data_IF_272577583671
#
_entry.id   IF_272577583671
#
_cell.length_a   1.000
_cell.length_b   1.000
_cell.length_c   1.000
_cell.angle_alpha   90.00
_cell.angle_beta   90.00
_cell.angle_gamma   90.00
#
_symmetry.space_group_name_H-M   'P 1'
#
loop_
_entity.id
_entity.type
_entity.pdbx_description
1 polymer ?
#
# COMPACT_ATOMS: atom_id res chain seq x y z
N UNK A 1 29.50 -42.18 -47.17
CA UNK A 1 28.82 -41.54 -47.31
C UNK A 1 27.59 -41.16 -47.19
N UNK A 2 26.96 -40.87 -45.76
CA UNK A 2 25.51 -41.38 -45.25
C UNK A 2 25.72 -41.56 -43.87
N UNK A 3 25.07 -40.31 -43.15
CA UNK A 3 23.55 -40.01 -43.12
C UNK A 3 23.69 -38.83 -41.90
N UNK A 4 23.50 -37.82 -42.14
CA UNK A 4 23.61 -36.55 -41.06
C UNK A 4 22.14 -35.72 -41.34
N UNK A 5 21.32 -35.95 -42.27
CA UNK A 5 20.26 -35.19 -42.80
C UNK A 5 19.34 -34.99 -41.90
N UNK A 6 18.71 -36.22 -40.90
CA UNK A 6 17.08 -36.61 -40.55
C UNK A 6 17.21 -36.34 -38.92
N UNK A 7 17.80 -35.60 -38.34
CA UNK A 7 17.16 -35.10 -37.26
C UNK A 7 17.36 -33.73 -36.97
N UNK A 8 17.73 -32.86 -37.76
CA UNK A 8 17.27 -31.45 -37.56
C UNK A 8 15.86 -31.40 -38.10
N UNK A 9 14.98 -32.14 -38.54
CA UNK A 9 13.41 -31.83 -38.90
C UNK A 9 12.59 -31.65 -38.06
N UNK A 10 12.78 -32.70 -37.30
CA UNK A 10 11.63 -33.12 -35.96
C UNK A 10 11.80 -32.26 -34.89
N UNK A 11 13.20 -31.48 -34.60
CA UNK A 11 13.34 -30.53 -33.50
C UNK A 11 12.73 -29.22 -33.83
N UNK A 12 13.42 -28.84 -35.30
CA UNK A 12 12.49 -27.56 -35.53
C UNK A 12 11.32 -27.68 -36.02
N UNK A 13 10.06 -28.68 -36.04
CA UNK A 13 8.63 -28.77 -35.76
C UNK A 13 8.57 -28.68 -34.42
N UNK A 14 9.13 -29.26 -33.57
CA UNK A 14 8.91 -29.41 -31.85
C UNK A 14 8.96 -27.45 -31.70
N UNK A 15 10.04 -27.33 -32.12
CA UNK A 15 10.08 -25.64 -31.67
C UNK A 15 9.17 -24.67 -32.28
N UNK A 16 8.94 -25.04 -33.66
CA UNK A 16 7.64 -24.06 -34.16
C UNK A 16 6.41 -24.42 -33.42
N UNK A 17 6.11 -25.75 -33.22
CA UNK A 17 4.70 -25.76 -32.24
C UNK A 17 4.59 -25.35 -30.77
N UNK A 18 6.55 -25.02 -30.04
CA UNK A 18 6.10 -24.79 -28.54
C UNK A 18 6.23 -23.00 -29.07
N UNK A 19 6.34 -22.17 -30.14
CA UNK A 19 6.06 -20.90 -30.56
C UNK A 19 5.07 -20.66 -30.69
N UNK A 20 4.28 -21.50 -31.40
CA UNK A 20 2.43 -21.42 -31.43
C UNK A 20 1.81 -21.45 -30.75
N UNK A 21 2.03 -22.78 -29.65
CA UNK A 21 1.50 -22.78 -28.32
C UNK A 21 2.14 -21.71 -27.58
N UNK A 22 2.84 -21.13 -27.41
CA UNK A 22 3.09 -19.91 -26.49
C UNK A 22 2.64 -18.92 -27.40
N UNK A 23 2.67 -18.35 -28.63
CA UNK A 23 1.70 -17.19 -29.02
C UNK A 23 0.16 -17.52 -28.89
N UNK A 24 -0.02 -18.73 -29.17
CA UNK A 24 -1.59 -19.03 -29.02
C UNK A 24 -2.07 -18.81 -27.64
N UNK A 25 -1.38 -18.90 -26.37
CA UNK A 25 -1.90 -19.19 -25.23
C UNK A 25 -1.26 -17.03 -24.72
N UNK A 26 -0.80 -16.56 -25.35
CA UNK A 26 -0.20 -15.30 -25.50
C UNK A 26 -1.95 -14.45 -25.60
N UNK A 27 -1.79 -14.91 -26.98
CA UNK A 27 -2.95 -13.98 -27.94
C UNK A 27 -3.92 -14.57 -27.11
N UNK A 28 -4.55 -15.64 -26.27
CA UNK A 28 -5.61 -15.85 -25.96
C UNK A 28 -5.51 -15.62 -24.13
N UNK A 29 -4.83 -14.98 -23.77
CA UNK A 29 -4.92 -14.09 -22.80
C UNK A 29 -4.78 -12.72 -22.93
N UNK A 30 -4.17 -12.49 -23.88
CA UNK A 30 -4.76 -10.76 -24.64
C UNK A 30 -6.34 -10.44 -25.18
N UNK A 31 -6.83 -11.81 -25.79
CA UNK A 31 -8.72 -11.69 -25.80
C UNK A 31 -9.08 -11.52 -24.58
N UNK A 32 -8.37 -12.88 -23.49
CA UNK A 32 -9.53 -12.21 -22.76
C UNK A 32 -8.66 -11.24 -21.42
N UNK A 33 -7.84 -10.52 -21.65
CA UNK A 33 -7.30 -9.05 -21.03
C UNK A 33 -8.07 -8.31 -22.17
N UNK A 34 -9.20 -7.95 -22.74
CA UNK A 34 -9.57 -6.91 -23.63
C UNK A 34 -11.36 -6.47 -23.09
N UNK A 35 -11.44 -6.67 -21.78
CA UNK A 35 -12.65 -6.18 -21.20
C UNK A 35 -12.03 -4.38 -21.25
N UNK A 36 -12.97 -3.69 -21.38
CA UNK A 36 -12.53 -2.18 -20.58
C UNK A 36 -12.64 -1.99 -19.46
N UNK A 37 -11.28 -0.87 -19.36
CA UNK A 37 -11.80 -0.91 -17.43
C UNK A 37 -13.12 -0.45 -17.46
N UNK A 38 -13.16 -0.71 -15.56
CA UNK A 38 -14.57 -0.56 -15.07
C UNK A 38 -14.63 1.33 -15.55
N UNK A 39 -15.85 1.68 -15.69
CA UNK A 39 -15.84 2.86 -15.46
C UNK A 39 -15.89 3.32 -13.79
N UNK A 40 -15.23 4.66 -12.99
CA UNK A 40 -15.92 4.51 -12.01
C UNK A 40 -17.17 4.79 -11.48
N UNK A 41 -17.86 3.91 -10.78
CA UNK A 41 -19.14 4.75 -10.40
C UNK A 41 -19.22 6.28 -9.79
N UNK A 42 -20.74 6.61 -10.34
CA UNK A 42 -20.77 7.80 -10.05
C UNK A 42 -20.56 8.20 -8.39
N UNK A 43 -19.93 9.55 -8.11
CA UNK A 43 -19.17 9.46 -6.91
C UNK A 43 -19.30 11.42 -6.77
N UNK A 44 -19.59 11.59 -5.89
CA UNK A 44 -19.55 13.40 -5.44
C UNK A 44 -18.62 13.71 -4.10
N UNK A 45 -17.87 14.44 -4.26
CA UNK A 45 -17.30 15.01 -2.99
C UNK A 45 -18.10 16.26 -2.17
N UNK A 46 -18.44 16.05 -0.98
CA UNK A 46 -19.10 17.46 -0.47
C UNK A 46 -17.41 18.09 0.24
N UNK A 47 -17.81 19.55 0.19
CA UNK A 47 -17.42 20.57 0.47
C UNK A 47 -16.85 20.32 1.83
N UNK A 48 -15.23 20.81 2.36
CA UNK A 48 -14.91 20.71 3.52
C UNK A 48 -15.63 21.25 4.65
N UNK A 49 -15.65 20.71 5.77
CA UNK A 49 -16.33 21.16 7.24
C UNK A 49 -15.84 22.63 7.51
N UNK A 50 -17.02 23.35 7.80
CA UNK A 50 -16.26 24.79 8.33
C UNK A 50 -15.02 24.65 9.55
N UNK A 51 -14.53 25.17 9.22
CA UNK A 51 -13.27 25.78 10.50
C UNK A 51 -13.59 26.14 11.35
N UNK A 52 -13.32 25.74 12.46
CA UNK A 52 -13.90 26.76 13.66
C UNK A 52 -12.07 26.53 14.67
N UNK A 53 -11.39 27.39 14.67
CA UNK A 53 -9.87 27.26 14.97
C UNK A 53 -9.98 27.16 16.92
N UNK A 54 -10.88 27.81 17.31
CA UNK A 54 -11.05 27.77 18.84
C UNK A 54 -11.42 26.34 19.27
N UNK A 55 -11.75 25.94 18.12
CA UNK A 55 -11.91 23.80 18.81
C UNK A 55 -10.81 22.96 18.28
N UNK A 56 -10.50 23.67 17.22
CA UNK A 56 -9.24 22.33 16.65
C UNK A 56 -8.27 21.93 17.78
N UNK A 57 -8.35 20.72 18.06
CA UNK A 57 -7.23 19.92 18.74
C UNK A 57 -6.13 19.55 18.11
N UNK A 58 -4.91 19.81 18.51
CA UNK A 58 -3.52 20.02 18.44
C UNK A 58 -3.00 18.63 18.74
N UNK A 59 -2.82 17.40 18.18
CA UNK A 59 -2.69 15.96 18.96
C UNK A 59 -1.11 16.03 19.33
N UNK A 60 -0.85 16.00 20.77
CA UNK A 60 0.27 15.91 21.51
C UNK A 60 0.93 15.11 20.82
N UNK A 61 1.81 14.26 19.86
CA UNK A 61 1.93 12.86 19.54
C UNK A 61 3.47 12.70 20.40
N UNK A 62 3.86 13.82 21.30
CA UNK A 62 5.12 13.53 22.36
C UNK A 62 4.49 13.43 23.77
N UNK A 63 2.69 13.25 23.96
CA UNK A 63 2.25 12.78 25.50
C UNK A 63 2.77 11.62 25.28
N UNK A 64 2.42 11.05 27.12
CA UNK A 64 2.20 9.62 26.81
C UNK A 64 1.36 8.76 26.65
N UNK A 65 0.38 9.35 26.85
CA UNK A 65 -1.29 8.75 25.61
C UNK A 65 -0.69 8.45 24.42
N UNK A 66 0.24 8.81 23.70
CA UNK A 66 0.39 8.71 22.29
C UNK A 66 1.04 7.37 22.08
N UNK A 67 1.48 6.86 23.11
CA UNK A 67 2.16 5.42 23.06
C UNK A 67 0.98 4.28 22.22
N UNK A 68 -0.29 4.65 22.97
CA UNK A 68 -1.13 3.64 22.83
C UNK A 68 -1.81 3.95 21.90
N UNK A 69 -1.64 4.82 20.83
CA UNK A 69 -2.74 5.48 20.02
C UNK A 69 -3.12 4.74 18.38
N UNK A 70 -3.79 4.46 17.89
CA UNK A 70 -3.37 4.04 16.74
C UNK A 70 -2.87 4.90 15.48
N UNK A 71 -1.97 4.17 14.79
CA UNK A 71 -1.18 5.07 13.64
C UNK A 71 -2.32 5.63 12.64
N UNK A 72 -2.50 6.72 13.02
CA UNK A 72 -3.70 7.74 12.38
C UNK A 72 -3.48 8.75 12.29
N UNK A 73 -4.45 9.65 11.58
CA UNK A 73 -4.63 11.34 11.60
C UNK A 73 -5.51 11.10 12.68
N UNK A 74 -5.04 12.07 13.30
CA UNK A 74 -6.23 12.36 14.63
C UNK A 74 -7.30 13.76 14.50
N UNK A 75 -6.36 14.83 13.56
CA UNK A 75 -6.86 15.79 12.83
C UNK A 75 -7.89 15.50 12.02
N UNK A 76 -9.01 16.34 11.98
CA UNK A 76 -10.05 15.65 11.55
C UNK A 76 -9.68 16.50 9.76
N UNK A 77 -9.57 15.25 8.97
CA UNK A 77 -8.80 15.77 7.23
C UNK A 77 -10.40 16.04 6.99
N UNK A 78 -11.28 15.66 7.44
CA UNK A 78 -13.06 16.19 6.33
C UNK A 78 -12.69 17.98 6.74
N UNK A 79 -11.76 18.66 7.46
CA UNK A 79 -11.62 20.46 7.57
C UNK A 79 -11.02 20.53 6.55
N UNK A 80 -10.14 19.56 5.89
CA UNK A 80 -9.77 20.23 4.71
C UNK A 80 -9.83 18.85 3.22
N UNK A 81 -10.19 18.14 3.09
CA UNK A 81 -10.29 17.02 2.10
C UNK A 81 -11.34 15.94 2.29
N UNK A 82 -12.26 15.99 2.77
CA UNK A 82 -13.30 14.81 3.04
C UNK A 82 -13.34 13.71 1.64
N UNK A 83 -13.35 12.36 2.10
CA UNK A 83 -13.59 11.79 1.14
C UNK A 83 -14.99 12.21 0.68
N UNK A 84 -15.34 11.34 -0.74
CA UNK A 84 -16.14 11.28 -1.38
C UNK A 84 -17.65 10.13 -0.75
N UNK A 85 -18.67 10.64 -1.71
CA UNK A 85 -19.90 9.41 -1.03
C UNK A 85 -20.12 8.40 -2.04
N UNK A 86 -19.42 8.26 -3.26
CA UNK A 86 -19.46 7.12 -3.65
C UNK A 86 -18.70 5.88 -3.35
N UNK A 87 -20.24 4.98 -3.47
CA UNK A 87 -20.59 3.67 -3.76
C UNK A 87 -19.08 2.47 -4.18
N UNK A 88 -18.12 2.93 -4.63
CA UNK A 88 -17.09 1.84 -5.62
C UNK A 88 -16.03 2.22 -4.46
N UNK A 89 -15.37 0.98 -4.63
CA UNK A 89 -14.42 0.79 -4.38
C UNK A 89 -12.95 1.16 -4.94
N UNK A 90 -12.21 2.29 -4.65
CA UNK A 90 -11.33 2.34 -5.63
C UNK A 90 -10.18 1.83 -5.26
N UNK A 91 -10.43 0.86 -4.89
CA UNK A 91 -9.09 -0.03 -5.18
C UNK A 91 -9.05 -1.20 -6.89
N UNK A 92 -10.49 -1.14 -6.60
CA UNK A 92 -10.46 -2.06 -8.48
C UNK A 92 -9.78 -1.40 -9.43
N UNK A 93 -9.78 0.23 -9.42
CA UNK A 93 -8.57 0.96 -10.42
C UNK A 93 -7.48 0.40 -9.95
N UNK A 94 -6.83 0.58 -8.98
CA UNK A 94 -5.43 0.03 -8.96
C UNK A 94 -4.92 -1.03 -8.68
N UNK A 95 -6.09 -2.25 -8.43
CA UNK A 95 -5.61 -3.76 -8.42
C UNK A 95 -5.30 -3.78 -10.06
N UNK A 96 -5.80 -3.60 -11.33
CA UNK A 96 -5.23 -3.40 -12.47
C UNK A 96 -4.27 -2.63 -12.85
N UNK A 97 -3.30 -2.37 -12.21
CA UNK A 97 -2.37 -2.03 -12.08
C UNK A 97 -1.00 -2.96 -11.36
N UNK A 98 -1.62 -3.97 -10.89
CA UNK A 98 -0.53 -4.42 -9.63
C UNK A 98 0.70 -4.91 -10.00
N UNK A 99 1.59 -5.33 -9.46
CA UNK A 99 2.70 -5.22 -9.64
C UNK A 99 3.18 -6.64 -10.72
N UNK A 100 2.62 -7.27 -10.22
CA UNK A 100 2.36 -8.95 -10.83
C UNK A 100 2.14 -8.99 -12.33
N UNK A 101 0.59 -9.02 -11.74
CA UNK A 101 -0.05 -9.40 -12.66
C UNK A 101 -1.36 -8.71 -13.50
N UNK A 102 -0.73 -7.02 -13.07
CA UNK A 102 -2.02 -5.86 -13.23
C UNK A 102 -2.27 -6.19 -14.94
N UNK A 103 -3.64 -6.22 -15.33
CA UNK A 103 -3.97 -6.11 -16.41
C UNK A 103 -3.67 -4.97 -17.29
N UNK A 104 -3.82 -3.59 -16.81
CA UNK A 104 -3.56 -2.52 -17.64
C UNK A 104 -1.79 -2.14 -17.10
N UNK A 105 -0.93 -3.16 -16.81
CA UNK A 105 1.10 -2.77 -16.89
C UNK A 105 1.11 -2.21 -17.91
N UNK A 106 0.97 -2.70 -19.30
CA UNK A 106 1.18 -1.90 -20.40
C UNK A 106 0.81 -0.60 -20.89
N UNK A 107 0.23 0.18 -19.99
CA UNK A 107 -1.01 1.55 -20.32
C UNK A 107 0.09 2.08 -19.22
N UNK A 108 0.55 1.57 -18.00
CA UNK A 108 1.14 2.21 -16.95
C UNK A 108 2.51 2.57 -17.39
N UNK A 109 3.44 1.23 -18.30
CA UNK A 109 4.18 1.51 -18.31
C UNK A 109 4.22 2.60 -19.88
N UNK A 110 3.53 2.66 -20.52
CA UNK A 110 3.54 3.95 -21.76
C UNK A 110 3.24 5.17 -20.57
N UNK A 111 2.28 4.93 -19.71
CA UNK A 111 2.18 6.70 -19.14
C UNK A 111 3.18 7.05 -18.21
N UNK A 112 3.87 6.04 -17.88
CA UNK A 112 5.28 6.54 -17.47
C UNK A 112 6.45 7.19 -18.14
N UNK A 113 6.67 6.58 -19.51
CA UNK A 113 7.96 6.83 -20.25
C UNK A 113 7.16 8.08 -21.15
N UNK A 114 5.57 8.64 -20.53
CA UNK A 114 4.98 10.16 -21.11
C UNK A 114 4.86 11.02 -19.97
N UNK A 115 5.43 10.51 -19.00
CA UNK A 115 6.36 11.32 -17.92
C UNK A 115 7.53 12.77 -17.95
N UNK A 116 6.61 13.62 -17.14
CA UNK A 116 7.53 15.41 -17.49
C UNK A 116 8.25 15.31 -15.78
N UNK A 117 9.12 16.12 -16.31
CA UNK A 117 9.70 16.86 -14.73
C UNK A 117 8.72 17.25 -13.66
N UNK A 118 8.64 17.31 -12.49
CA UNK A 118 7.59 18.00 -11.95
C UNK A 118 8.38 19.82 -11.15
N UNK A 119 7.96 20.11 -10.68
CA UNK A 119 8.12 21.44 -10.02
C UNK A 119 9.34 20.53 -8.79
N UNK A 120 9.31 19.81 -8.46
CA UNK A 120 9.94 19.47 -7.22
C UNK A 120 11.21 18.63 -7.77
N UNK A 121 12.59 18.55 -7.36
CA UNK A 121 13.58 18.07 -7.46
C UNK A 121 13.39 16.77 -7.78
N UNK A 122 13.51 15.67 -8.38
CA UNK A 122 13.32 14.02 -8.69
C UNK A 122 12.34 14.00 -8.93
N UNK A 123 10.86 14.69 -9.02
CA UNK A 123 9.55 14.47 -9.04
C UNK A 123 9.22 13.90 -10.83
N UNK A 124 8.75 12.94 -10.83
CA UNK A 124 8.16 12.93 -12.42
C UNK A 124 6.41 12.15 -12.34
N UNK A 125 6.07 13.59 -13.21
CA UNK A 125 4.78 13.47 -13.16
C UNK A 125 3.91 13.14 -14.55
N UNK A 126 2.65 12.90 -14.76
CA UNK A 126 1.80 12.84 -15.72
C UNK A 126 1.69 14.50 -16.07
N UNK A 127 1.39 14.64 -17.46
CA UNK A 127 0.88 16.11 -18.28
C UNK A 127 -0.37 15.93 -17.12
N UNK A 128 -0.83 17.55 -17.40
CA UNK A 128 -1.88 18.26 -16.55
C UNK A 128 -3.10 17.15 -17.33
N UNK A 129 -3.17 16.42 -18.35
CA UNK A 129 -4.47 16.18 -18.84
C UNK A 129 -4.36 15.02 -20.01
N UNK A 130 -3.61 14.13 -18.53
CA UNK A 130 -3.17 12.86 -19.03
C UNK A 130 -4.19 11.82 -19.06
N UNK A 131 -4.66 11.00 -19.66
CA UNK A 131 -5.75 10.19 -19.49
C UNK A 131 -5.89 9.10 -18.30
N UNK A 132 -5.07 8.94 -17.84
CA UNK A 132 -4.66 8.22 -16.41
C UNK A 132 -5.28 8.93 -15.43
N UNK A 133 -4.36 9.91 -15.03
CA UNK A 133 -4.56 11.06 -14.31
C UNK A 133 -6.42 11.21 -14.01
N UNK A 134 -6.68 11.98 -15.31
CA UNK A 134 -8.19 12.34 -15.31
C UNK A 134 -9.25 11.26 -14.93
N UNK A 135 -8.49 10.07 -15.35
CA UNK A 135 -9.88 8.68 -15.06
C UNK A 135 -9.46 8.42 -13.25
N UNK A 136 -7.96 8.59 -12.68
CA UNK A 136 -7.82 8.41 -11.53
C UNK A 136 -8.39 9.09 -10.39
N UNK A 137 -8.79 10.69 -11.02
CA UNK A 137 -9.79 11.55 -10.22
C UNK A 137 -10.53 10.66 -9.45
N UNK A 138 -11.91 10.31 -10.66
CA UNK A 138 -13.39 9.53 -10.45
C UNK A 138 -12.89 8.75 -9.47
N UNK A 139 -11.98 7.75 -9.61
CA UNK A 139 -11.47 6.63 -8.62
C UNK A 139 -11.22 6.91 -7.05
N UNK A 140 -10.56 8.38 -6.71
CA UNK A 140 -10.60 9.03 -5.74
C UNK A 140 -11.59 10.03 -5.20
N UNK A 141 -12.78 10.19 -5.94
CA UNK A 141 -13.57 10.45 -4.99
C UNK A 141 -14.68 9.80 -4.71
N UNK A 142 -14.34 8.51 -4.57
CA UNK A 142 -14.95 7.05 -4.22
C UNK A 142 -15.03 7.64 -2.04
N UNK A 143 -15.64 6.69 -1.79
CA UNK A 143 -15.68 6.67 -0.15
C UNK A 143 -14.52 5.62 0.52
N UNK A 144 -14.74 4.88 -0.36
CA UNK A 144 -13.87 3.56 0.00
C UNK A 144 -12.38 2.95 -0.80
N UNK A 145 -11.43 2.47 0.17
CA UNK A 145 -10.54 1.48 -0.61
C UNK A 145 -10.06 0.41 0.26
N UNK A 146 -10.69 -0.58 -0.33
CA UNK A 146 -10.32 -1.85 0.24
C UNK A 146 -9.67 -3.52 -0.63
N UNK A 147 -7.95 -2.97 -0.15
CA UNK A 147 -7.79 -4.11 -1.33
C UNK A 147 -7.67 -5.35 -0.69
N UNK A 148 -7.34 -5.99 0.42
CA UNK A 148 -7.61 -6.89 1.46
C UNK A 148 -8.56 -7.29 2.09
N UNK A 149 -9.33 -8.25 2.13
CA UNK A 149 -8.93 -9.68 1.50
C UNK A 149 -10.07 -9.34 -0.57
N UNK A 150 -10.70 -8.19 -0.02
CA UNK A 150 -11.72 -7.87 -1.10
C UNK A 150 -11.22 -7.90 -2.54
N UNK A 151 -10.02 -7.49 -3.12
CA UNK A 151 -9.87 -7.51 -4.40
C UNK A 151 -8.41 -8.76 -4.28
N UNK A 152 -7.42 -9.16 -2.99
CA UNK A 152 -6.80 -9.53 -3.29
C UNK A 152 -6.70 -10.72 -1.94
N UNK A 153 -6.18 -11.87 -1.98
CA UNK A 153 -6.39 -12.74 -0.78
C UNK A 153 -5.07 -12.23 -0.28
N UNK A 154 -5.28 -12.63 1.42
CA UNK A 154 -4.07 -12.90 2.51
C UNK A 154 -3.58 -14.08 2.27
N UNK A 155 -2.25 -13.79 1.74
CA UNK A 155 -1.41 -15.00 1.29
C UNK A 155 -0.23 -14.75 2.17
N UNK A 156 0.09 -14.31 3.42
CA UNK A 156 1.34 -14.06 3.72
C UNK A 156 2.14 -13.30 3.37
N UNK A 157 3.03 -14.00 3.19
CA UNK A 157 4.23 -13.52 1.76
C UNK A 157 4.00 -12.86 0.79
N UNK A 158 3.23 -13.64 0.18
CA UNK A 158 3.03 -13.88 -0.92
C UNK A 158 1.64 -12.98 -1.20
N UNK A 159 1.56 -11.87 -0.60
CA UNK A 159 0.71 -11.09 -0.33
C UNK A 159 0.47 -10.32 -1.37
N UNK A 160 -0.42 -10.30 -2.66
CA UNK A 160 -0.08 -9.30 -3.98
C UNK A 160 -0.26 -7.93 -3.28
N UNK A 161 0.63 -7.03 -3.90
CA UNK A 161 0.37 -5.73 -4.05
C UNK A 161 0.17 -4.92 -5.19
N UNK A 162 -0.66 -4.04 -4.76
CA UNK A 162 -0.32 -2.92 -5.84
C UNK A 162 0.41 -2.22 -6.26
N UNK A 163 0.36 -1.45 -7.25
CA UNK A 163 1.81 -0.38 -7.97
C UNK A 163 2.15 0.46 -6.99
N UNK A 164 3.07 0.50 -6.01
CA UNK A 164 3.36 1.37 -5.22
C UNK A 164 4.06 2.54 -5.41
N UNK A 165 4.50 2.96 -7.05
CA UNK A 165 4.59 3.95 -7.39
C UNK A 165 3.81 5.03 -8.03
N UNK A 166 2.66 4.01 -8.49
CA UNK A 166 1.34 4.93 -8.91
C UNK A 166 0.76 5.73 -8.45
N UNK A 167 0.56 5.32 -6.75
CA UNK A 167 0.02 6.18 -6.11
C UNK A 167 0.51 7.62 -5.98
N UNK A 168 1.87 7.62 -5.75
CA UNK A 168 2.48 8.22 -5.79
C UNK A 168 2.88 9.54 -6.94
N UNK A 169 2.70 9.02 -8.12
CA UNK A 169 3.05 9.62 -9.29
C UNK A 169 1.46 10.40 -9.40
N UNK A 170 0.58 10.20 -9.03
CA UNK A 170 -0.71 10.38 -9.12
C UNK A 170 -1.18 12.24 -8.68
N UNK A 171 -0.57 11.66 -6.91
CA UNK A 171 -0.77 12.39 -5.86
C UNK A 171 0.34 13.67 -6.47
N UNK A 172 1.44 13.30 -6.68
CA UNK A 172 2.54 14.60 -7.25
C UNK A 172 2.06 14.99 -8.78
N UNK A 173 1.24 14.41 -9.44
CA UNK A 173 0.81 15.36 -10.58
C UNK A 173 -0.67 16.19 -10.40
N UNK A 174 -1.26 16.00 -9.44
CA UNK A 174 -2.08 16.58 -8.88
C UNK A 174 -1.87 18.09 -8.51
N UNK A 175 -0.84 17.77 -7.67
CA UNK A 175 0.02 18.69 -6.60
C UNK A 175 0.54 19.53 -7.64
N UNK A 176 1.55 18.99 -8.49
CA UNK A 176 1.86 20.25 -9.95
C UNK A 176 1.22 20.72 -10.70
N UNK A 177 -0.09 20.09 -11.34
CA UNK A 177 -1.45 20.68 -12.02
C UNK A 177 -2.32 21.83 -10.68
N UNK A 178 -2.04 21.42 -10.10
CA UNK A 178 -2.71 22.44 -8.99
C UNK A 178 -2.16 23.96 -8.73
N UNK A 179 -0.72 23.86 -8.66
CA UNK A 179 0.19 24.66 -8.57
C UNK A 179 0.53 25.74 -9.89
N UNK A 180 -0.22 25.13 -10.91
CA UNK A 180 -0.61 26.11 -12.41
C UNK A 180 -2.08 27.03 -12.21
N UNK A 181 -2.52 26.48 -11.31
CA UNK A 181 -3.84 26.77 -11.35
C UNK A 181 -4.46 27.18 -10.02
N UNK A 182 -5.50 28.28 -10.05
CA UNK A 182 -5.96 29.05 -9.54
C UNK A 182 -7.28 28.99 -8.42
N UNK A 183 -7.43 29.45 -7.28
CA UNK A 183 -8.77 29.46 -6.39
C UNK A 183 -8.87 28.30 -5.91
N UNK A 184 -10.34 27.94 -6.07
CA UNK A 184 -10.73 26.23 -5.71
C UNK A 184 -10.25 25.17 -6.25
N UNK A 185 -10.27 25.19 -7.93
CA UNK A 185 -9.35 24.52 -8.59
C UNK A 185 -8.17 23.46 -8.62
N UNK A 186 -7.46 24.77 -7.76
CA UNK A 186 -5.98 24.50 -6.94
C UNK A 186 -5.97 23.54 -5.78
N UNK A 187 -7.28 23.86 -4.78
CA UNK A 187 -7.01 23.45 -3.90
C UNK A 187 -7.55 21.86 -4.02
N UNK A 188 -8.95 21.80 -4.84
CA UNK A 188 -9.41 20.56 -5.32
C UNK A 188 -8.11 19.72 -5.92
N UNK A 189 -7.42 20.08 -6.57
CA UNK A 189 -5.98 19.23 -6.85
C UNK A 189 -5.53 18.47 -5.58
N UNK A 190 -5.05 19.73 -4.76
CA UNK A 190 -4.17 18.89 -3.52
C UNK A 190 -5.20 18.28 -2.86
N UNK A 191 -6.11 18.74 -2.19
CA UNK A 191 -6.96 17.67 -1.74
C UNK A 191 -7.19 16.21 -2.25
N UNK A 192 -7.45 15.84 -3.38
CA UNK A 192 -7.24 14.94 -4.43
C UNK A 192 -6.39 14.23 -3.75
N UNK A 193 -4.92 14.90 -3.77
CA UNK A 193 -3.84 14.25 -3.25
C UNK A 193 -4.21 13.23 -1.64
N UNK A 194 -4.69 14.59 -0.89
CA UNK A 194 -4.78 14.37 0.26
C UNK A 194 -5.86 12.87 0.44
N UNK A 195 -7.49 12.85 -0.64
CA UNK A 195 -8.10 12.28 -0.18
C UNK A 195 -7.52 10.59 -0.69
N UNK A 196 -6.62 10.41 -1.74
CA UNK A 196 -5.48 9.60 -2.21
C UNK A 196 -4.85 8.61 -0.74
N UNK A 197 -4.29 10.24 -0.20
CA UNK A 197 -3.88 9.55 1.34
C UNK A 197 -4.32 9.09 2.38
N UNK A 198 -6.09 9.23 2.39
CA UNK A 198 -6.87 9.03 3.28
C UNK A 198 -7.31 7.47 2.74
N UNK A 199 -7.61 7.29 1.62
CA UNK A 199 -8.35 6.15 0.95
C UNK A 199 -7.07 4.92 0.86
N UNK A 200 -5.83 5.12 0.88
CA UNK A 200 -4.52 4.17 1.13
C UNK A 200 -4.15 3.60 2.63
N UNK A 201 -5.05 4.37 3.52
CA UNK A 201 -4.67 4.58 5.12
C UNK A 201 -5.94 3.73 5.77
N UNK A 202 -7.19 3.61 4.81
CA UNK A 202 -8.15 3.21 5.61
C UNK A 202 -7.76 1.73 5.90
N UNK A 203 -9.20 1.23 6.75
CA UNK A 203 -9.04 0.17 7.62
C UNK A 203 -8.19 -1.00 6.60
N UNK A 204 -7.43 -2.12 6.84
CA UNK A 204 -7.04 -3.05 6.23
C UNK A 204 -5.81 -2.92 5.00
N UNK A 205 -5.51 -2.02 5.09
CA UNK A 205 -4.33 -1.65 4.30
C UNK A 205 -2.98 -2.39 4.91
N UNK A 206 -1.98 -2.53 4.06
CA UNK A 206 -1.12 -3.06 4.31
C UNK A 206 0.27 -1.61 5.14
N UNK A 207 1.26 -1.96 5.53
CA UNK A 207 2.23 -1.03 6.54
C UNK A 207 2.58 0.03 5.14
N UNK A 208 3.17 -0.91 3.89
CA UNK A 208 3.09 -0.48 3.24
C UNK A 208 2.43 0.56 2.37
N UNK A 209 1.24 0.53 2.19
CA UNK A 209 -0.04 0.96 1.88
C UNK A 209 -0.16 2.43 2.55
N UNK A 210 -0.01 1.93 4.08
CA UNK A 210 -0.12 3.43 4.85
C UNK A 210 1.08 4.02 4.85
N UNK A 211 2.19 3.88 4.15
CA UNK A 211 3.56 4.72 4.29
C UNK A 211 2.99 5.47 2.85
N UNK A 212 2.43 4.98 1.77
CA UNK A 212 2.26 5.85 0.79
C UNK A 212 1.19 6.28 0.69
N UNK A 213 0.17 6.31 1.77
CA UNK A 213 -0.81 7.29 2.07
C UNK A 213 -0.24 8.14 2.79
N UNK A 214 1.01 8.20 3.41
CA UNK A 214 1.05 9.40 4.24
C UNK A 214 1.88 9.95 3.84
N UNK A 215 2.44 9.88 2.46
CA UNK A 215 3.33 10.39 1.50
C UNK A 215 2.41 11.18 0.39
N UNK A 216 1.82 10.63 0.32
CA UNK A 216 0.29 11.40 -0.26
C UNK A 216 -0.21 12.35 0.78
N UNK A 217 -0.33 12.33 1.27
CA UNK A 217 -0.99 12.73 2.36
C UNK A 217 -0.23 14.43 3.18
N UNK A 218 1.12 14.22 2.79
CA UNK A 218 2.12 15.10 3.11
C UNK A 218 2.34 15.80 2.08
N UNK A 219 2.48 15.55 0.31
CA UNK A 219 2.39 15.91 -0.65
C UNK A 219 1.15 17.12 -0.95
N UNK A 220 -0.10 16.75 -0.36
CA UNK A 220 -1.42 17.37 -0.52
C UNK A 220 -1.54 18.29 0.33
N UNK A 221 -1.24 17.98 1.79
CA UNK A 221 -1.66 18.88 3.02
C UNK A 221 -0.79 20.67 2.90
N UNK A 222 0.90 19.85 2.24
CA UNK A 222 2.00 20.55 2.22
C UNK A 222 1.15 21.63 1.14
N UNK A 223 1.18 21.46 -0.09
CA UNK A 223 0.21 21.91 -1.13
C UNK A 223 -1.00 23.30 -0.48
N UNK A 224 -1.18 22.92 0.98
CA UNK A 224 -2.61 23.01 1.15
C UNK A 224 -2.45 24.27 2.12
N UNK A 225 -1.63 23.79 2.68
CA UNK A 225 -1.00 24.78 3.57
C UNK A 225 -0.30 25.81 3.19
N UNK A 226 0.63 25.64 1.90
CA UNK A 226 1.16 27.29 1.32
C UNK A 226 0.16 27.75 0.30
N UNK A 227 -0.80 27.05 -0.39
CA UNK A 227 -2.08 28.00 -0.87
C UNK A 227 -2.38 28.68 0.06
N UNK A 228 -3.06 28.33 0.78
CA UNK A 228 -3.95 29.03 2.07
C UNK A 228 -3.01 30.20 2.82
N UNK A 229 -2.17 29.82 3.03
CA UNK A 229 -1.46 31.17 3.54
C UNK A 229 -0.78 32.07 2.61
N UNK A 230 -0.72 31.71 1.40
CA UNK A 230 -0.31 32.90 0.09
C UNK A 230 -1.61 33.50 -0.34
N UNK A 231 -3.27 33.28 0.28
CA UNK A 231 -4.11 33.72 0.13
C UNK A 231 -4.50 33.97 1.34
N UNK A 232 -3.93 34.33 2.75
CA UNK A 232 -4.22 35.24 3.95
C UNK A 232 -5.20 33.86 4.60
N UNK A 233 -5.72 32.72 4.32
CA UNK A 233 -6.67 32.15 5.16
C UNK A 233 -5.58 31.22 6.22
N UNK A 234 -6.10 31.77 7.13
CA UNK A 234 -5.09 31.34 8.34
C UNK A 234 -5.38 30.44 9.31
N UNK A 235 -6.71 30.44 9.00
CA UNK A 235 -7.41 29.28 9.58
C UNK A 235 -7.42 27.71 8.79
N UNK A 236 -7.46 27.87 7.35
CA UNK A 236 -7.16 26.62 6.63
C UNK A 236 -5.93 26.52 7.14
N UNK A 237 -4.35 26.91 6.81
CA UNK A 237 -3.30 27.22 7.27
C UNK A 237 -3.15 26.43 7.94
N UNK A 238 -3.42 27.07 9.53
CA UNK A 238 -3.59 25.96 11.04
C UNK A 238 -4.00 24.93 10.93
N UNK A 239 -5.15 24.17 10.00
CA UNK A 239 -5.56 23.01 10.17
C UNK A 239 -4.48 21.82 8.66
N UNK A 240 -3.91 22.82 8.25
CA UNK A 240 -3.22 21.69 7.22
C UNK A 240 -2.01 21.93 7.74
N UNK A 241 -1.71 22.60 8.70
CA UNK A 241 -0.24 22.67 9.42
C UNK A 241 -0.31 21.79 10.60
N UNK A 242 -1.55 21.67 11.25
CA UNK A 242 -1.74 20.62 12.44
C UNK A 242 -1.79 19.03 11.68
N UNK A 243 -2.20 19.06 10.57
CA UNK A 243 -2.47 17.33 9.94
C UNK A 243 -0.90 17.32 9.22
N UNK A 244 -0.42 17.67 8.99
CA UNK A 244 1.21 18.20 8.52
C UNK A 244 1.96 17.72 9.87
N UNK A 245 1.62 17.94 10.50
CA UNK A 245 2.53 17.93 12.23
C UNK A 245 2.58 16.47 12.98
N UNK A 246 1.62 15.88 12.47
CA UNK A 246 0.99 14.58 12.82
C UNK A 246 2.05 13.18 11.86
N UNK A 247 2.48 13.84 10.74
CA UNK A 247 2.81 12.66 9.40
C UNK A 247 4.36 12.32 9.79
N UNK A 248 5.36 13.41 10.23
CA UNK A 248 6.19 12.61 11.23
C UNK A 248 6.34 11.69 12.08
N UNK A 249 5.81 11.92 13.44
CA UNK A 249 5.60 10.74 14.66
C UNK A 249 4.34 9.76 14.08
N UNK A 250 3.26 9.98 13.23
CA UNK A 250 3.23 8.44 12.82
C UNK A 250 4.08 7.53 12.07
N UNK A 251 4.87 8.27 11.04
CA UNK A 251 6.18 7.25 10.30
C UNK A 251 7.24 7.07 11.36
N UNK A 252 7.63 7.46 12.37
CA UNK A 252 8.48 7.13 13.12
C UNK A 252 7.84 6.15 14.31
N UNK A 253 6.52 6.27 14.85
CA UNK A 253 5.59 5.00 15.61
C UNK A 253 5.41 3.78 14.41
N UNK A 254 5.28 3.55 12.86
CA UNK A 254 5.70 2.95 12.41
C UNK A 254 6.46 2.16 12.03
N UNK A 255 7.95 2.90 12.06
CA UNK A 255 9.15 2.26 12.08
C UNK A 255 9.25 1.54 13.24
N UNK A 256 9.13 2.22 14.53
CA UNK A 256 9.20 1.90 15.50
C UNK A 256 8.47 0.32 15.78
N UNK A 257 7.19 0.40 15.48
CA UNK A 257 6.50 -1.34 15.59
C UNK A 257 7.03 -1.83 14.90
N UNK A 258 7.33 -2.11 13.23
CA UNK A 258 7.84 -2.32 12.73
C UNK A 258 9.32 -3.08 12.96
N UNK A 259 9.85 -2.51 13.30
CA UNK A 259 11.18 -2.71 14.29
C UNK A 259 11.73 -3.66 15.55
N UNK A 260 10.23 -3.50 16.11
CA UNK A 260 10.02 -4.29 16.88
C UNK A 260 8.67 -5.99 16.50
N UNK A 261 8.15 -5.63 15.55
CA UNK A 261 8.06 -7.09 15.10
C UNK A 261 9.00 -7.92 14.42
N UNK A 262 10.11 -7.00 13.60
CA UNK A 262 11.52 -7.33 13.22
C UNK A 262 12.27 -8.85 14.07
N UNK A 263 12.03 -10.08 13.29
CA UNK A 263 13.31 -11.16 13.67
C UNK A 263 14.56 -11.02 12.77
N UNK A 264 14.29 -10.41 11.57
CA UNK A 264 15.56 -10.93 10.97
C UNK A 264 17.15 -10.66 11.25
N UNK A 265 16.75 -9.54 11.90
CA UNK A 265 18.33 -9.55 13.01
C UNK A 265 18.20 -10.77 13.60
N UNK A 266 17.87 -11.47 14.07
CA UNK A 266 18.31 -12.93 14.72
C UNK A 266 17.93 -14.07 14.04
N UNK A 267 18.26 -14.25 12.66
CA UNK A 267 18.19 -15.04 11.62
C UNK A 267 19.62 -15.06 11.54
N UNK A 268 20.04 -16.41 11.62
CA UNK A 268 21.47 -16.86 11.22
C UNK A 268 20.97 -17.83 9.76
N UNK A 269 21.78 -16.87 8.86
CA UNK A 269 21.96 -17.80 7.49
C UNK A 269 22.28 -18.79 7.03
N UNK A 270 23.91 -19.06 7.22
CA UNK A 270 24.02 -20.38 7.77
C UNK A 270 23.83 -21.32 8.43
N UNK A 271 22.85 -21.29 9.02
CA UNK A 271 22.07 -22.49 9.94
C UNK A 271 20.94 -22.28 9.60
N UNK A 272 19.74 -21.45 9.29
CA UNK A 272 18.84 -21.20 8.59
C UNK A 272 17.90 -21.01 9.87
N UNK A 273 18.40 -20.75 11.19
CA UNK A 273 17.63 -20.69 12.48
C UNK A 273 17.64 -19.19 13.04
N UNK A 274 16.04 -19.22 14.10
CA UNK A 274 16.23 -17.58 14.38
C UNK A 274 16.60 -18.03 15.81
N UNK A 275 17.54 -17.48 16.41
CA UNK A 275 18.02 -17.81 17.72
C UNK A 275 16.91 -16.08 18.60
N UNK A 276 15.98 -16.13 18.92
CA UNK A 276 14.88 -15.40 19.25
C UNK A 276 15.26 -15.08 20.95
N UNK A 277 15.70 -14.15 21.59
CA UNK A 277 15.59 -13.80 22.61
C UNK A 277 14.18 -13.83 23.90
N UNK A 278 13.84 -14.81 24.40
CA UNK A 278 12.47 -14.61 25.25
C UNK A 278 11.88 -13.38 25.03
N UNK A 279 12.58 -12.30 25.91
CA UNK A 279 12.10 -10.45 25.94
C UNK A 279 11.57 -10.39 24.42
N UNK A 280 11.86 -10.81 23.24
CA UNK A 280 12.34 -10.46 22.03
C UNK A 280 11.05 -11.09 21.85
N UNK A 281 10.25 -12.46 21.93
CA UNK A 281 9.52 -13.20 21.38
C UNK A 281 7.96 -12.42 22.57
N UNK A 282 7.92 -12.54 23.75
CA UNK A 282 7.39 -11.67 24.35
C UNK A 282 6.09 -10.42 23.77
N UNK A 283 7.54 -9.94 23.45
CA UNK A 283 7.02 -8.61 22.34
C UNK A 283 6.71 -8.35 21.29
N UNK A 284 7.08 -9.60 20.71
CA UNK A 284 6.05 -10.00 19.33
C UNK A 284 4.89 -10.53 19.90
N UNK A 285 4.56 -11.66 20.49
CA UNK A 285 3.60 -12.12 21.08
C UNK A 285 1.91 -11.26 21.50
N UNK A 286 2.89 -10.29 22.57
CA UNK A 286 1.94 -8.89 22.42
C UNK A 286 1.47 -8.06 21.45
N UNK A 287 2.74 -7.67 20.66
CA UNK A 287 1.77 -7.21 19.15
C UNK A 287 0.92 -8.08 18.31
N UNK A 288 0.76 -9.43 18.07
CA UNK A 288 0.08 -10.36 17.49
C UNK A 288 -1.06 -10.47 18.40
N UNK A 289 -0.95 -10.48 19.93
CA UNK A 289 -2.34 -10.57 20.26
C UNK A 289 -3.24 -9.58 20.40
N UNK A 290 -2.73 -8.49 20.87
CA UNK A 290 -3.61 -7.23 21.64
C UNK A 290 -3.35 -5.61 20.79
N UNK A 291 -2.66 -6.00 19.73
CA UNK A 291 -1.81 -4.61 19.01
C UNK A 291 -2.91 -3.81 18.47
N UNK A 292 -3.43 -2.57 18.63
CA UNK A 292 -4.99 -2.08 18.65
C UNK A 292 -5.19 -1.82 16.65
N UNK A 293 -3.89 -1.89 16.25
CA UNK A 293 -3.86 -1.64 14.53
C UNK A 293 -3.37 -2.66 14.27
N UNK A 294 -4.92 -3.91 13.36
CA UNK A 294 -4.72 -5.12 12.86
C UNK A 294 -3.62 -4.94 12.08
N UNK A 295 -2.63 -4.16 11.11
CA UNK A 295 -1.79 -4.16 10.48
C UNK A 295 -0.74 -4.35 11.01
N UNK A 296 -0.24 -4.00 12.03
CA UNK A 296 0.77 -4.22 13.04
C UNK A 296 0.43 -5.80 13.83
N UNK A 297 -1.12 -6.38 14.14
CA UNK A 297 -0.80 -7.47 14.38
C UNK A 297 -1.09 -8.50 13.43
N UNK A 298 -1.11 -8.10 12.13
CA UNK A 298 -0.91 -8.92 10.77
C UNK A 298 0.41 -9.25 10.87
N UNK A 299 1.48 -8.39 10.79
CA UNK A 299 3.29 -8.13 10.77
C UNK A 299 3.26 -9.11 11.92
N UNK A 300 3.45 -8.66 13.05
CA UNK A 300 4.02 -9.76 14.00
C UNK A 300 3.14 -11.40 13.63
N UNK A 301 2.13 -11.69 13.23
CA UNK A 301 1.32 -13.00 13.05
C UNK A 301 2.44 -13.47 12.38
N UNK A 302 2.73 -12.99 10.97
CA UNK A 302 3.50 -13.38 9.73
C UNK A 302 5.01 -13.55 10.20
N UNK A 303 5.29 -12.35 11.19
CA UNK A 303 6.98 -12.92 11.84
C UNK A 303 7.15 -13.96 13.04
N UNK A 304 5.80 -14.22 13.65
CA UNK A 304 5.48 -15.51 14.25
C UNK A 304 5.64 -16.89 13.58
N UNK A 305 5.19 -16.54 12.11
CA UNK A 305 4.95 -17.72 11.21
C UNK A 305 6.87 -17.98 10.87
N UNK A 306 7.67 -16.87 10.91
CA UNK A 306 9.09 -16.96 10.39
C UNK A 306 9.41 -18.23 12.02
N UNK A 307 9.20 -17.49 13.00
CA UNK A 307 9.83 -18.54 14.23
C UNK A 307 9.07 -19.72 14.67
N UNK A 308 7.84 -20.12 14.49
CA UNK A 308 6.97 -21.38 14.33
C UNK A 308 7.93 -21.99 13.34
N UNK A 309 8.63 -21.83 12.45
CA UNK A 309 9.21 -22.82 11.20
C UNK A 309 11.02 -22.34 11.50
N UNK A 310 11.77 -21.56 12.03
CA UNK A 310 12.90 -21.64 12.22
C UNK A 310 13.29 -21.31 13.01
N UNK A 311 12.35 -21.13 14.41
CA UNK A 311 12.93 -20.86 15.58
C UNK A 311 13.53 -21.98 16.55
N UNK A 312 14.21 -21.58 17.45
CA UNK A 312 14.72 -22.74 18.40
C UNK A 312 14.29 -23.13 19.61
N UNK A 313 14.29 -24.21 20.18
CA UNK A 313 13.69 -24.84 21.77
C UNK A 313 12.30 -23.85 21.66
N UNK A 314 11.71 -23.65 22.84
CA UNK A 314 11.13 -22.93 23.60
C UNK A 314 10.43 -21.69 22.33
N UNK A 315 11.02 -21.19 22.11
CA UNK A 315 10.59 -20.05 20.90
C UNK A 315 9.62 -20.71 19.86
N UNK A 316 10.00 -21.79 19.07
CA UNK A 316 9.62 -22.32 18.28
C UNK A 316 8.40 -22.91 18.59
N UNK A 317 8.14 -23.53 19.88
CA UNK A 317 6.64 -24.10 20.43
C UNK A 317 6.07 -23.15 20.95
N UNK A 318 6.54 -22.16 21.19
CA UNK A 318 5.48 -20.88 21.89
C UNK A 318 4.90 -20.10 20.79
N UNK A 319 5.41 -19.64 19.65
CA UNK A 319 5.37 -19.02 17.90
C UNK A 319 4.02 -20.26 17.94
N UNK A 320 4.11 -21.51 17.73
CA UNK A 320 3.15 -22.40 17.12
C UNK A 320 1.97 -22.01 17.65
N UNK A 321 1.97 -22.25 19.17
CA UNK A 321 0.64 -22.24 20.14
C UNK A 321 -0.09 -21.29 19.81
N UNK A 322 0.63 -19.59 20.15
CA UNK A 322 0.69 -18.48 19.65
C UNK A 322 -0.50 -18.57 18.16
N UNK A 323 0.36 -19.30 17.03
CA UNK A 323 -0.02 -18.74 15.89
C UNK A 323 -1.57 -20.04 15.69
N UNK A 324 -1.49 -21.10 16.47
CA UNK A 324 -2.92 -21.89 16.70
C UNK A 324 -3.89 -21.14 17.28
N UNK A 325 -3.86 -20.22 18.02
CA UNK A 325 -4.75 -19.92 19.29
C UNK A 325 -5.33 -18.95 17.92
N UNK A 326 -4.20 -17.83 17.57
CA UNK A 326 -4.87 -17.00 16.43
C UNK A 326 -6.02 -17.29 15.08
N UNK A 327 -5.18 -19.13 14.98
CA UNK A 327 -5.74 -19.55 13.65
C UNK A 327 -7.85 -19.48 13.99
N UNK A 328 -7.86 -19.94 15.10
CA UNK A 328 -8.99 -19.46 15.63
C UNK A 328 -10.00 -18.78 16.15
N UNK A 329 -9.18 -17.39 16.39
CA UNK A 329 -9.67 -16.31 16.80
C UNK A 329 -10.99 -15.43 16.09
N UNK A 330 -10.78 -14.44 16.71
CA UNK A 330 -12.48 -13.88 16.06
C UNK A 330 -11.91 -12.74 14.87
N UNK A 331 -10.93 -12.55 14.90
CA UNK A 331 -10.33 -11.44 13.44
C UNK A 331 -9.95 -12.27 12.48
N UNK A 332 -10.95 -12.28 11.81
CA UNK A 332 -10.70 -13.28 10.57
C UNK A 332 -9.45 -13.18 9.58
N UNK A 333 -9.26 -12.00 9.76
CA UNK A 333 -7.87 -11.21 8.72
C UNK A 333 -7.08 -11.85 9.45
N UNK A 334 -6.89 -12.11 10.65
CA UNK A 334 -5.56 -12.25 11.23
C UNK A 334 -5.52 -13.74 11.52
N UNK A 335 -6.70 -14.47 11.89
CA UNK A 335 -6.57 -15.52 11.91
C UNK A 335 -6.55 -16.30 10.68
N UNK A 336 -6.52 -15.67 9.00
CA UNK A 336 -6.11 -16.30 7.62
C UNK A 336 -5.09 -16.31 7.99
N UNK A 337 -3.93 -15.04 7.78
CA UNK A 337 -2.47 -14.48 8.04
C UNK A 337 -2.10 -16.06 9.41
N UNK A 338 -2.81 -16.26 10.03
CA UNK A 338 -1.74 -17.43 11.24
C UNK A 338 -2.18 -18.53 10.37
N UNK A 339 -3.22 -19.10 9.67
CA UNK A 339 -3.28 -20.61 9.04
C UNK A 339 -2.56 -20.72 8.07
N UNK A 340 -2.28 -19.20 7.37
CA UNK A 340 -1.17 -19.31 6.04
C UNK A 340 0.53 -19.77 6.52
N UNK A 341 0.35 -18.90 7.66
CA UNK A 341 1.80 -18.93 8.39
C UNK A 341 2.16 -20.63 8.85
N UNK A 342 1.43 -20.86 9.41
CA UNK A 342 1.54 -22.12 10.13
C UNK A 342 1.42 -23.11 8.60
N UNK A 343 0.59 -23.31 7.94
CA UNK A 343 1.01 -24.29 6.77
C UNK A 343 1.73 -23.36 5.97
N UNK A 344 3.32 -22.64 5.73
CA UNK A 344 3.88 -22.79 4.50
C UNK A 344 5.19 -21.55 5.03
N UNK A 345 5.97 -22.52 5.40
CA UNK A 345 7.34 -22.23 5.69
C UNK A 345 8.51 -21.78 4.81
N UNK A 346 8.97 -20.87 4.83
CA UNK A 346 9.46 -20.05 4.51
C UNK A 346 10.31 -20.81 2.82
N UNK A 347 10.52 -20.14 1.92
CA UNK A 347 11.24 -20.67 0.87
C UNK A 347 12.67 -20.45 1.12
N UNK A 348 13.45 -21.35 0.28
CA UNK A 348 14.86 -20.91 0.16
C UNK A 348 15.13 -19.61 -0.57
N UNK A 349 14.45 -19.19 -1.10
CA UNK A 349 14.47 -18.07 -2.02
C UNK A 349 14.34 -16.88 -1.32
N UNK A 350 12.82 -17.31 -0.43
CA UNK A 350 12.60 -16.00 0.70
C UNK A 350 13.62 -15.61 1.40
N UNK A 351 14.39 -16.64 1.57
CA UNK A 351 15.44 -16.69 2.82
C UNK A 351 16.66 -16.21 2.52
N UNK A 352 16.98 -16.41 1.51
CA UNK A 352 18.52 -15.57 0.66
C UNK A 352 18.15 -13.81 0.31
N UNK A 353 16.89 -13.68 -0.21
CA UNK A 353 16.83 -12.76 -0.75
C UNK A 353 15.36 -11.78 0.18
N UNK A 354 15.61 -11.62 1.20
CA UNK A 354 14.64 -11.41 2.06
C UNK A 354 13.93 -9.55 1.97
N UNK A 355 14.15 -9.17 0.86
CA UNK A 355 13.73 -7.54 -0.21
C UNK A 355 12.96 -8.49 -1.24
N UNK A 356 12.76 -9.35 -1.45
CA UNK A 356 11.91 -9.94 -2.62
C UNK A 356 10.38 -10.76 -2.58
N UNK A 357 10.38 -11.01 -0.74
CA UNK A 357 9.11 -11.62 -0.71
C UNK A 357 8.33 -10.24 -1.08
#
# INVERSE_FOLDING_TARGET
MSDRSNRVFPVVVAAAVLVALAGSVVVRARARMGGAAPDAPAATVPAPKPIDAARLEIPCWSCRDAQDWPVRSRVDLDLIAPLGNGAGNAAVFFRDFAREDGRRRAELEAARAARIDGPEEGWKIYPPDHPLLLEAERWVDQATMRVYPELFALEGWNTRSLDFQLPLELARSWVARGRTRDGEAALEDFRRAVRLGRLLRQEDATILQDLLGLACLRFGLQAVYDEQRERGDLAGALVAAAALGELAPQRLLTAERVTRADVWSFLSMDRKRIDLPTVRLDKLVAMAESEPDRRFRGEATLQLGLVAHLGVGEARERARQVLERLRTGEDERVAALAAWSLAHPPSEEALRDPGTG
#
